data_IF_831530955199
#
_entry.id   IF_831530955199
#
_cell.length_a   1.000
_cell.length_b   1.000
_cell.length_c   1.000
_cell.angle_alpha   90.00
_cell.angle_beta   90.00
_cell.angle_gamma   90.00
#
_symmetry.space_group_name_H-M   'P 1'
#
loop_
_entity.id
_entity.type
_entity.pdbx_description
1 polymer ?
#
# COMPACT_ATOMS: atom_id res chain seq x y z
N UNK A 1 -8.77 10.86 4.51
CA UNK A 1 -7.81 10.70 5.42
C UNK A 1 -7.79 9.10 5.12
N UNK A 2 -6.45 8.45 5.92
CA UNK A 2 -6.88 7.09 5.63
C UNK A 2 -5.95 7.07 7.01
N UNK A 3 -6.25 5.54 7.50
CA UNK A 3 -5.09 4.74 7.88
C UNK A 3 -4.44 3.73 7.28
N UNK A 4 -3.19 3.87 6.96
CA UNK A 4 -2.22 3.24 6.55
C UNK A 4 -1.34 1.90 6.93
N UNK A 5 -1.46 0.66 6.78
CA UNK A 5 -0.76 -0.31 7.25
C UNK A 5 0.06 -0.83 6.74
N UNK A 6 1.32 -1.13 6.34
CA UNK A 6 2.36 -1.32 5.27
C UNK A 6 4.07 -1.93 6.12
N UNK A 7 4.82 -3.32 5.34
CA UNK A 7 5.33 -3.24 5.70
C UNK A 7 6.97 -2.52 4.99
N UNK A 8 7.91 -2.24 5.70
CA UNK A 8 8.80 -1.56 5.30
C UNK A 8 9.88 -2.39 4.69
N UNK A 9 11.22 -2.10 4.68
CA UNK A 9 12.47 -2.41 3.74
C UNK A 9 13.00 -3.36 4.78
N UNK A 10 12.99 -3.45 6.50
CA UNK A 10 12.99 -4.26 7.02
C UNK A 10 12.05 -5.44 7.42
N UNK A 11 10.64 -5.43 6.94
CA UNK A 11 9.57 -6.11 7.19
C UNK A 11 9.12 -6.12 8.52
N UNK A 12 9.45 -4.69 9.06
CA UNK A 12 8.30 -4.57 9.93
C UNK A 12 7.37 -3.38 9.54
N UNK A 13 6.26 -3.78 10.98
CA UNK A 13 4.85 -3.35 10.37
C UNK A 13 4.94 -2.02 10.84
N UNK A 14 4.16 -1.14 9.75
CA UNK A 14 4.71 0.29 9.99
C UNK A 14 3.13 0.83 9.85
N UNK A 15 2.46 1.50 10.30
CA UNK A 15 1.01 1.90 10.82
C UNK A 15 1.15 3.95 10.69
N UNK A 16 0.10 4.26 9.80
CA UNK A 16 -0.09 5.99 9.67
C UNK A 16 -1.59 6.06 10.05
N UNK A 17 -1.92 6.93 11.31
CA UNK A 17 -3.27 7.29 11.16
C UNK A 17 -3.18 8.45 10.54
N UNK A 18 -4.42 8.79 10.17
CA UNK A 18 -5.05 9.80 9.59
C UNK A 18 -3.59 10.30 8.64
N UNK A 19 -3.19 9.88 7.31
CA UNK A 19 -2.56 10.12 6.63
C UNK A 19 -3.64 10.79 5.52
N UNK A 20 -2.94 12.27 5.05
CA UNK A 20 -3.68 12.76 3.74
C UNK A 20 -3.56 11.70 2.17
N UNK A 21 -4.62 11.91 1.87
CA UNK A 21 -4.58 10.95 0.26
C UNK A 21 -3.86 11.89 -0.33
N UNK A 22 -3.60 11.69 -1.81
CA UNK A 22 -2.36 11.02 -1.64
C UNK A 22 -1.32 10.59 -0.97
N UNK A 23 -1.02 8.93 -0.46
CA UNK A 23 -0.18 9.31 -0.13
C UNK A 23 1.10 7.96 -0.39
N UNK A 24 2.45 8.29 -0.27
CA UNK A 24 3.52 7.22 -0.71
C UNK A 24 4.53 6.89 0.25
N UNK A 25 5.25 6.02 0.13
CA UNK A 25 7.01 5.88 0.51
C UNK A 25 7.53 5.12 -0.36
N UNK A 26 8.76 5.14 -0.18
CA UNK A 26 9.58 4.61 -1.18
C UNK A 26 10.65 4.03 -0.05
N UNK A 27 11.24 2.82 -0.42
CA UNK A 27 12.43 2.50 0.35
C UNK A 27 12.95 1.45 -0.58
N UNK A 28 14.37 1.51 -1.29
CA UNK A 28 14.89 -0.29 -1.45
C UNK A 28 14.68 -1.13 -1.29
N UNK A 29 14.52 -1.84 -1.93
CA UNK A 29 14.05 -3.65 -1.83
C UNK A 29 15.02 -4.11 -3.49
N UNK A 30 15.09 -5.54 -2.34
CA UNK A 30 15.92 -6.23 -3.51
C UNK A 30 14.83 -7.52 -4.21
N UNK A 31 14.65 -7.24 -5.45
CA UNK A 31 13.26 -8.14 -6.36
C UNK A 31 13.67 -9.63 -6.05
N UNK A 32 14.56 -9.87 -5.75
CA UNK A 32 14.54 -11.52 -5.11
C UNK A 32 13.64 -12.44 -3.82
N UNK A 33 13.84 -11.08 -3.38
CA UNK A 33 12.85 -11.56 -2.10
C UNK A 33 12.02 -10.06 -1.32
N UNK A 34 11.90 -9.71 -2.61
CA UNK A 34 10.28 -8.48 -2.15
C UNK A 34 9.25 -9.23 -2.10
N UNK A 35 8.78 -9.14 -0.74
CA UNK A 35 7.54 -9.54 -0.45
C UNK A 35 6.64 -8.17 0.70
N UNK A 36 5.37 -7.85 0.05
CA UNK A 36 5.48 -6.36 0.57
C UNK A 36 3.19 -6.88 0.69
N UNK A 37 2.84 -6.20 1.72
CA UNK A 37 1.59 -5.65 1.80
C UNK A 37 1.52 -4.15 1.87
N UNK A 38 0.17 -3.65 1.58
CA UNK A 38 -0.29 -2.21 1.87
C UNK A 38 -1.53 -2.38 2.18
N UNK A 39 -2.02 -1.97 3.33
CA UNK A 39 -3.71 -1.54 3.22
C UNK A 39 -3.77 0.15 3.31
N UNK A 40 -5.07 0.09 3.17
CA UNK A 40 -5.13 1.94 3.29
C UNK A 40 -6.98 1.61 3.61
N UNK A 41 -7.21 2.17 4.34
CA UNK A 41 -8.98 2.18 4.70
C UNK A 41 -9.06 3.59 5.58
N UNK A 42 -10.14 4.32 4.88
CA UNK A 42 -10.77 5.65 5.19
C UNK A 42 -12.10 5.68 4.56
N UNK A 43 -13.08 6.85 5.13
CA UNK A 43 -13.68 7.41 4.84
C UNK A 43 -14.17 7.98 3.54
N UNK A 44 -14.41 7.39 3.22
CA UNK A 44 -13.96 8.31 1.34
C UNK A 44 -14.64 7.23 0.78
N UNK A 45 -15.45 7.45 -0.47
CA UNK A 45 -16.40 6.80 -1.55
C UNK A 45 -15.36 5.53 -1.97
N UNK A 46 -14.12 6.14 -2.34
CA UNK A 46 -13.12 5.21 -3.06
C UNK A 46 -11.97 5.28 -2.50
N UNK A 47 -10.92 4.21 -2.52
CA UNK A 47 -10.07 3.91 -1.96
C UNK A 47 -9.13 3.67 -2.57
N UNK A 48 -7.73 3.97 -3.33
CA UNK A 48 -6.61 2.78 -4.18
C UNK A 48 -5.97 2.97 -3.41
N UNK A 49 -5.12 1.17 -3.59
CA UNK A 49 -4.08 1.17 -3.16
C UNK A 49 -2.95 0.42 -4.56
N UNK A 50 -1.81 0.98 -5.15
CA UNK A 50 -0.44 1.18 -6.01
C UNK A 50 1.06 0.63 -5.43
N UNK A 51 1.56 -0.22 -6.02
CA UNK A 51 2.98 -0.65 -5.19
C UNK A 51 3.45 -1.06 -6.66
N UNK A 52 4.97 0.00 -7.11
CA UNK A 52 5.58 -0.12 -7.97
C UNK A 52 7.11 -1.06 -7.70
N UNK A 53 7.80 -1.51 -8.47
CA UNK A 53 9.29 -1.71 -8.24
C UNK A 53 9.93 -1.72 -9.52
N UNK A 54 10.50 -0.43 -8.78
CA UNK A 54 11.28 0.24 -10.27
C UNK A 54 9.84 0.92 -11.06
N UNK A 55 9.76 0.99 -11.96
CA UNK A 55 8.60 1.90 -12.66
C UNK A 55 7.76 0.63 -13.29
N UNK A 56 7.75 -0.58 -12.69
CA UNK A 56 6.60 -1.29 -13.42
C UNK A 56 5.89 -1.69 -12.00
N UNK A 57 4.52 -1.44 -12.30
CA UNK A 57 2.89 -1.65 -11.52
C UNK A 57 3.06 -3.31 -11.30
N UNK A 58 2.82 -3.43 -9.51
CA UNK A 58 2.81 -4.96 -9.85
C UNK A 58 1.77 -5.09 -8.93
N UNK A 59 0.98 -4.33 -8.12
CA UNK A 59 -0.02 -4.63 -8.12
C UNK A 59 -1.11 -3.26 -7.69
N UNK A 60 -1.91 -3.54 -8.11
CA UNK A 60 -3.26 -1.66 -8.36
C UNK A 60 -4.55 -1.85 -8.17
N UNK A 61 -5.17 -1.98 -6.77
CA UNK A 61 -6.82 -2.08 -6.65
C UNK A 61 -6.86 -0.64 -6.51
N UNK A 62 -8.41 -0.61 -7.05
CA UNK A 62 -9.12 0.61 -6.27
C UNK A 62 -10.71 -0.29 -5.45
N UNK A 63 -11.32 0.12 -4.55
CA UNK A 63 -11.95 -0.15 -4.11
C UNK A 63 -13.05 1.16 -3.91
N UNK A 64 -14.55 0.79 -3.98
CA UNK A 64 -15.27 1.60 -3.88
C UNK A 64 -16.67 1.68 -2.78
N UNK A 65 -16.78 2.42 -2.51
CA UNK A 65 -17.86 1.87 -1.07
C UNK A 65 -17.66 3.45 0.19
N UNK A 66 -18.86 3.17 0.93
CA UNK A 66 -18.72 3.71 2.21
C UNK A 66 -17.49 3.10 3.34
N UNK A 67 -16.73 4.34 3.55
CA UNK A 67 -15.46 3.38 4.23
C UNK A 67 -14.70 2.52 3.54
N UNK A 68 -14.13 2.60 2.29
CA UNK A 68 -13.53 1.89 1.59
C UNK A 68 -12.53 1.44 2.46
N UNK A 69 -11.92 0.08 2.23
CA UNK A 69 -10.70 -1.00 2.49
C UNK A 69 -10.33 -1.08 1.46
N UNK A 70 -9.24 -1.36 0.80
CA UNK A 70 -8.07 -1.74 -0.26
C UNK A 70 -7.20 -2.51 0.45
N UNK A 71 -6.22 -3.04 -0.43
CA UNK A 71 -5.49 -3.82 -0.09
C UNK A 71 -4.16 -4.18 -1.31
N UNK A 72 -3.30 -3.97 -1.43
CA UNK A 72 -1.97 -4.17 -2.46
C UNK A 72 -1.15 -5.45 -2.00
N UNK A 73 -0.23 -6.55 -2.74
CA UNK A 73 0.26 -7.25 -2.21
C UNK A 73 1.11 -7.24 -3.06
N UNK A 74 2.67 -7.48 -3.05
CA UNK A 74 3.76 -7.75 -3.38
C UNK A 74 4.05 -9.15 -3.53
N UNK A 75 3.83 -10.04 -4.06
CA UNK A 75 4.41 -11.17 -4.55
C UNK A 75 6.07 -11.66 -4.90
N UNK A 76 6.80 -12.37 -4.52
CA UNK A 76 7.94 -12.65 -4.76
C UNK A 76 7.65 -13.16 -6.03
N UNK A 77 8.71 -13.49 -7.40
CA UNK A 77 8.74 -13.54 -8.39
C UNK A 77 8.74 -15.48 -8.55
#
# INVERSE_FOLDING_TARGET
MATISYFDADAEPQVIRQAALPWSVEFPITEATAMGNITAQGDTDSIGCRILVGDKVKDEKIRYGVSALTFCMLKAA
#
